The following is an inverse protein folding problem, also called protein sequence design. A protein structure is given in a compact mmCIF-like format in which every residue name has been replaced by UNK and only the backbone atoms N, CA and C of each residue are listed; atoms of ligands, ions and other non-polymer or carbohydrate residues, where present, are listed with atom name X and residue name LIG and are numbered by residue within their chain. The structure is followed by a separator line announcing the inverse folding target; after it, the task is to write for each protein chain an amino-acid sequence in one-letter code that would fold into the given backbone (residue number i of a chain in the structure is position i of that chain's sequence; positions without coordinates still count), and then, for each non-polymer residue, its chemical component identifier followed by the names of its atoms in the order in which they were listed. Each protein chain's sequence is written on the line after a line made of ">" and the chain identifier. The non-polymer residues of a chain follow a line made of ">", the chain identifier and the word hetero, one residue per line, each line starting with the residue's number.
data_IF_276962249967
#
_entry.id   IF_276962249967
#
_cell.length_a   1.000
_cell.length_b   1.000
_cell.length_c   1.000
_cell.angle_alpha   90.00
_cell.angle_beta   90.00
_cell.angle_gamma   90.00
#
_symmetry.space_group_name_H-M   'P 1'
#
loop_
_entity.id
_entity.type
_entity.pdbx_description
1 polymer ?
#
# COMPACT_ATOMS: atom_id res chain seq x y z
N UNK A 1 15.55 -5.49 7.30
CA UNK A 1 14.41 -4.95 6.38
C UNK A 1 15.36 -4.86 5.35
N UNK A 2 14.82 -6.12 4.51
CA UNK A 2 14.92 -6.84 3.02
C UNK A 2 13.70 -6.12 2.08
N UNK A 3 12.64 -6.99 2.58
CA UNK A 3 11.35 -7.45 2.31
C UNK A 3 10.32 -6.96 3.05
N UNK A 4 9.71 -5.56 2.36
CA UNK A 4 8.71 -5.01 3.34
C UNK A 4 7.12 -4.64 2.39
N UNK A 5 6.47 -5.43 3.26
CA UNK A 5 5.16 -4.82 3.21
C UNK A 5 4.87 -3.91 3.40
N UNK A 6 4.03 -2.92 2.82
CA UNK A 6 3.08 -1.92 3.10
C UNK A 6 1.67 -1.92 3.05
N UNK A 7 0.75 -1.83 3.67
CA UNK A 7 -0.58 -2.26 3.76
C UNK A 7 -1.36 -1.06 4.16
N UNK A 8 -2.47 -1.34 4.07
CA UNK A 8 -3.71 -0.43 4.85
C UNK A 8 -4.81 -0.13 4.11
N UNK A 9 -5.88 0.90 4.62
CA UNK A 9 -7.14 1.19 3.80
C UNK A 9 -6.30 2.53 2.68
N UNK A 10 -6.89 2.37 1.68
CA UNK A 10 -7.46 3.97 0.78
C UNK A 10 -7.27 4.90 1.92
N UNK A 11 -6.23 6.27 1.39
CA UNK A 11 -5.89 7.03 1.69
C UNK A 11 -5.38 6.86 2.83
N UNK A 12 -4.99 6.07 3.46
CA UNK A 12 -3.61 5.92 4.79
C UNK A 12 -1.90 6.24 4.34
N UNK A 13 -2.02 7.15 3.03
CA UNK A 13 -0.34 7.58 2.96
C UNK A 13 0.96 6.54 2.74
N UNK A 14 0.17 5.39 2.31
CA UNK A 14 1.09 4.27 2.16
C UNK A 14 2.06 4.74 0.85
N UNK A 15 1.71 5.12 0.01
CA UNK A 15 2.20 5.50 -1.42
C UNK A 15 3.30 6.40 -1.07
N UNK A 16 3.10 7.35 -0.25
CA UNK A 16 3.76 8.31 0.36
C UNK A 16 4.96 8.16 0.84
N UNK A 17 4.74 6.95 1.83
CA UNK A 17 5.68 6.58 2.84
C UNK A 17 6.56 5.17 2.24
N UNK A 18 5.75 4.49 1.10
CA UNK A 18 6.57 3.53 0.51
C UNK A 18 7.89 4.47 -0.49
N UNK A 19 7.37 5.28 -1.52
CA UNK A 19 8.39 6.02 -1.76
C UNK A 19 9.70 6.88 -0.87
N UNK A 20 9.04 7.16 -0.13
CA UNK A 20 10.39 7.70 1.02
C UNK A 20 10.96 6.21 1.52
N UNK A 21 10.49 5.56 2.25
CA UNK A 21 11.11 4.54 2.38
C UNK A 21 12.17 3.77 1.67
N UNK A 22 11.69 3.24 -0.31
CA UNK A 22 12.50 3.00 -0.98
C UNK A 22 13.90 4.43 -1.34
N UNK A 23 13.36 5.47 -1.15
CA UNK A 23 14.52 6.44 -1.71
C UNK A 23 15.69 6.37 -0.81
N UNK A 24 15.16 6.27 1.24
CA UNK A 24 16.17 6.34 2.01
C UNK A 24 16.90 5.25 2.34
N UNK A 25 16.47 4.09 1.70
CA UNK A 25 16.95 2.30 2.00
C UNK A 25 17.74 1.88 1.07
N UNK A 26 17.64 2.58 0.07
CA UNK A 26 17.49 2.17 -1.32
C UNK A 26 16.86 0.92 -1.84
N UNK A 27 16.10 0.64 -1.25
CA UNK A 27 14.83 -1.42 -1.94
C UNK A 27 14.09 -0.69 -2.93
N UNK A 28 14.31 -1.50 -4.12
CA UNK A 28 13.29 -1.78 -5.05
C UNK A 28 11.49 -1.67 -4.50
N UNK A 29 11.35 -0.38 -4.96
CA UNK A 29 9.66 0.03 -4.60
C UNK A 29 9.11 -0.66 -5.80
N UNK A 30 7.86 -1.34 -5.34
CA UNK A 30 7.04 -2.47 -5.84
C UNK A 30 5.78 -1.63 -6.08
N UNK A 31 4.78 -0.54 -7.01
CA UNK A 31 3.53 -0.40 -6.33
C UNK A 31 2.73 -1.48 -7.47
N UNK A 32 1.82 -1.88 -6.48
CA UNK A 32 0.89 -3.00 -7.11
C UNK A 32 0.04 -2.30 -8.08
N UNK A 33 -0.54 -1.34 -7.63
CA UNK A 33 -1.91 -0.65 -8.76
C UNK A 33 -0.87 -0.61 -10.10
N UNK A 34 0.76 -0.50 -10.12
CA UNK A 34 0.95 -0.16 -11.66
C UNK A 34 1.12 -1.20 -11.73
N UNK A 35 1.38 -2.88 -11.18
CA UNK A 35 1.30 -3.90 -11.86
C UNK A 35 0.11 -4.42 -12.05
N UNK A 36 -1.19 -4.01 -11.15
CA UNK A 36 -2.58 -4.62 -11.92
C UNK A 36 -2.97 -3.95 -12.72
N UNK A 37 -2.83 -2.48 -13.35
CA UNK A 37 -3.32 -1.83 -14.42
C UNK A 37 -2.20 -1.81 -15.70
N UNK A 38 -2.67 -1.65 -16.72
CA UNK A 38 -2.23 -1.54 -17.85
C UNK A 38 -1.88 0.12 -18.38
N UNK A 39 -1.53 0.89 -18.75
CA UNK A 39 -1.04 1.98 -19.43
C UNK A 39 -2.29 2.66 -19.74
N UNK A 40 -3.40 1.73 -20.59
CA UNK A 40 -4.55 2.04 -20.84
C UNK A 40 -6.40 2.17 -19.67
N UNK A 41 -5.25 1.47 -18.12
CA UNK A 41 -5.96 1.09 -17.36
C UNK A 41 -7.14 0.32 -17.11
N UNK A 42 -6.96 -0.37 -17.87
CA UNK A 42 -7.45 -2.05 -17.82
C UNK A 42 -6.90 -3.16 -16.85
N UNK A 43 -7.23 -3.70 -16.29
CA UNK A 43 -6.64 -4.67 -15.32
C UNK A 43 -5.68 -5.66 -15.95
N UNK A 44 -4.52 -6.45 -15.90
CA UNK A 44 -3.81 -7.37 -16.66
C UNK A 44 -4.56 -8.32 -16.60
N UNK A 45 -4.68 -9.71 -17.54
CA UNK A 45 -4.62 -10.86 -16.95
C UNK A 45 -3.98 -11.29 -15.40
N UNK A 46 -5.01 -11.93 -15.04
CA UNK A 46 -4.53 -12.43 -13.65
C UNK A 46 -3.19 -13.73 -13.53
N UNK A 47 -3.30 -14.46 -14.50
CA UNK A 47 -2.10 -14.87 -14.72
C UNK A 47 -0.89 -14.27 -14.95
N UNK A 48 -0.52 -13.14 -15.27
CA UNK A 48 0.05 -11.74 -16.01
C UNK A 48 0.77 -11.02 -14.33
N UNK A 49 -0.02 -10.80 -13.52
CA UNK A 49 -0.32 -10.77 -12.28
C UNK A 49 0.45 -11.38 -11.78
N UNK A 50 -0.23 -12.62 -11.05
CA UNK A 50 0.77 -14.02 -10.23
C UNK A 50 1.80 -13.72 -10.72
N UNK A 51 1.68 -14.00 -11.47
CA UNK A 51 3.40 -14.12 -12.37
C UNK A 51 4.38 -12.96 -12.04
N UNK A 52 4.38 -11.89 -12.08
CA UNK A 52 5.17 -10.83 -11.88
C UNK A 52 5.10 -10.51 -10.63
N UNK A 53 4.24 -10.61 -9.59
CA UNK A 53 3.86 -10.88 -8.12
C UNK A 53 4.97 -11.81 -7.53
N UNK A 54 5.33 -12.73 -8.13
CA UNK A 54 5.69 -14.14 -7.70
C UNK A 54 7.82 -13.94 -7.86
N UNK A 55 7.77 -13.25 -9.51
CA UNK A 55 9.03 -12.60 -9.22
C UNK A 55 9.38 -11.65 -8.81
N UNK A 56 8.94 -11.07 -8.24
CA UNK A 56 8.88 -9.58 -7.12
C UNK A 56 9.07 -10.66 -5.80
N UNK A 57 8.81 -11.71 -5.13
CA UNK A 57 8.67 -12.18 -3.73
C UNK A 57 10.06 -13.06 -3.79
N UNK A 58 9.93 -13.52 -4.88
CA UNK A 58 12.06 -14.41 -4.76
C UNK A 58 12.84 -13.19 -4.70
N UNK A 59 12.50 -12.60 -5.28
CA UNK A 59 14.25 -11.44 -5.41
C UNK A 59 14.22 -11.30 -3.78
N UNK A 60 15.74 -10.74 -3.75
CA UNK A 60 16.09 -10.52 -2.63
C UNK A 60 15.59 -9.70 -1.65
N UNK A 61 15.23 -8.63 -2.16
CA UNK A 61 14.72 -7.45 -1.84
C UNK A 61 13.27 -6.68 -2.19
N UNK A 62 12.42 -6.32 -1.50
CA UNK A 62 11.88 -4.99 -2.49
C UNK A 62 10.93 -4.35 -1.00
N UNK A 63 10.21 -3.19 -1.34
CA UNK A 63 9.20 -2.87 -0.49
C UNK A 63 8.09 -2.89 -1.97
N UNK A 64 6.84 -3.91 -1.30
CA UNK A 64 6.21 -4.05 -2.22
C UNK A 64 4.68 -3.21 -1.41
N UNK A 65 3.99 -2.12 -2.09
CA UNK A 65 2.78 -1.13 -1.52
C UNK A 65 1.51 -1.60 -2.38
N UNK A 66 0.37 -1.80 -1.32
CA UNK A 66 -0.67 -2.44 -1.86
C UNK A 66 -0.89 -2.85 -1.38
N UNK A 67 -2.69 -3.30 -1.45
CA UNK A 67 -3.47 -4.70 -1.22
C UNK A 67 -3.44 -5.81 -2.50
N UNK A 68 -3.59 -5.16 -3.30
CA UNK A 68 -3.99 -6.40 -4.55
C UNK A 68 -4.99 -7.46 -4.15
N UNK A 69 -4.83 -8.62 -4.85
CA UNK A 69 -5.75 -10.04 -5.17
C UNK A 69 -5.37 -10.52 -3.80
N UNK A 70 -6.14 -11.02 -2.59
CA UNK A 70 -6.53 -11.63 -1.15
C UNK A 70 -5.44 -12.34 -1.28
N UNK A 71 -5.23 -13.39 -2.15
CA UNK A 71 -4.16 -14.44 -2.24
C UNK A 71 -3.01 -14.17 -2.83
N UNK A 72 -2.41 -13.07 -3.15
CA UNK A 72 -1.30 -12.28 -3.09
C UNK A 72 -0.62 -11.59 -2.18
N UNK A 73 -1.85 -10.89 -1.59
CA UNK A 73 -1.64 -10.59 -0.40
C UNK A 73 -1.20 -11.35 0.58
N UNK A 74 -1.81 -12.63 0.91
CA UNK A 74 -1.33 -13.39 1.88
C UNK A 74 0.39 -13.99 1.95
N UNK A 75 0.39 -14.23 0.58
CA UNK A 75 1.87 -14.55 0.11
C UNK A 75 3.20 -13.66 0.15
N UNK A 76 2.49 -12.44 -0.08
CA UNK A 76 3.30 -11.66 0.53
C UNK A 76 4.09 -11.11 1.75
N UNK A 77 2.40 -11.02 2.58
CA UNK A 77 2.64 -11.45 4.10
C UNK A 77 3.89 -12.38 4.44
N UNK A 78 3.98 -13.85 3.88
CA UNK A 78 4.75 -15.03 4.45
C UNK A 78 5.96 -14.41 4.27
N UNK A 79 5.64 -13.75 2.89
CA UNK A 79 7.73 -13.77 2.48
C UNK A 79 8.03 -12.69 2.44
N UNK A 80 7.73 -11.55 3.63
CA UNK A 80 7.87 -10.39 3.76
C UNK A 80 8.89 -10.28 5.86
N UNK A 81 9.73 -9.71 5.92
CA UNK A 81 10.81 -9.89 7.03
C UNK A 81 9.77 -8.57 7.59
N UNK A 82 9.55 -7.54 7.20
CA UNK A 82 9.09 -6.56 7.49
C UNK A 82 7.49 -6.21 7.12
N UNK A 83 6.67 -6.06 8.19
CA UNK A 83 5.25 -5.90 8.14
C UNK A 83 5.06 -4.10 8.40
N UNK A 84 4.76 -3.51 7.31
CA UNK A 84 4.28 -1.79 7.85
C UNK A 84 2.83 -1.53 7.69
N UNK A 85 1.82 -1.80 8.71
CA UNK A 85 0.33 -1.21 8.31
C UNK A 85 0.10 -0.07 8.97
N UNK A 86 -0.93 0.78 8.12
CA UNK A 86 -1.16 1.89 8.27
C UNK A 86 -2.36 2.29 8.16
N UNK A 87 -2.67 2.19 9.81
CA UNK A 87 -4.33 2.13 9.92
C UNK A 87 -4.43 3.16 10.83
N UNK A 88 -4.33 4.76 10.00
CA UNK A 88 -4.81 6.12 10.40
C UNK A 88 -6.46 6.03 10.48
N UNK A 89 -7.01 6.97 11.55
CA UNK A 89 -8.18 7.01 11.75
C UNK A 89 -8.88 7.37 10.13
N UNK A 90 -10.31 6.77 10.45
CA UNK A 90 -11.17 7.29 8.95
C UNK A 90 -11.47 8.36 8.13
N UNK A 91 -11.62 9.48 9.32
CA UNK A 91 -11.95 11.04 8.87
C UNK A 91 -9.88 11.53 8.35
N UNK A 92 -8.88 11.06 8.73
CA UNK A 92 -7.78 11.40 7.98
C UNK A 92 -7.57 10.36 6.83
N UNK A 93 -8.56 9.33 6.46
CA UNK A 93 -7.98 8.79 5.30
C UNK A 93 -9.49 9.34 4.04
N UNK A 94 -10.39 9.80 4.71
CA UNK A 94 -11.14 10.14 4.21
C UNK A 94 -10.83 11.65 3.14
N UNK A 95 -10.03 12.47 4.56
CA UNK A 95 -9.70 13.80 4.07
C UNK A 95 -8.67 13.50 2.93
N UNK A 96 -7.55 12.38 2.90
CA UNK A 96 -6.83 11.94 2.21
C UNK A 96 -7.44 11.81 0.70
N UNK A 97 -8.02 10.90 0.66
CA UNK A 97 -8.78 10.85 -0.59
C UNK A 97 -9.49 11.75 -1.71
N UNK A 98 -10.33 12.40 -0.49
CA UNK A 98 -10.79 14.09 -0.73
C UNK A 98 -9.67 15.15 -1.27
N UNK A 99 -8.74 15.31 -0.46
CA UNK A 99 -7.91 16.34 -1.06
C UNK A 99 -7.04 15.48 -2.73
N UNK A 100 -6.87 14.34 -2.69
CA UNK A 100 -6.43 13.94 -3.63
C UNK A 100 -6.75 13.74 -4.89
N UNK A 101 -8.07 13.69 -5.09
CA UNK A 101 -9.23 14.16 -5.68
C UNK A 101 -9.65 15.70 -6.40
N UNK A 102 -9.28 16.84 -5.10
CA UNK A 102 -9.14 18.02 -5.38
C UNK A 102 -7.66 18.27 -6.31
N UNK A 103 -7.19 18.09 -5.98
CA UNK A 103 -5.72 18.14 -6.69
C UNK A 103 -5.48 17.44 -7.72
N UNK A 104 -6.06 16.26 -8.11
CA UNK A 104 -6.52 15.57 -9.20
C UNK A 104 -7.19 16.41 -10.10
N UNK A 105 -7.73 17.20 -9.90
CA UNK A 105 -8.61 17.88 -11.01
C UNK A 105 -7.82 19.23 -11.55
N UNK A 106 -6.91 19.35 -11.13
CA UNK A 106 -5.48 20.14 -11.71
C UNK A 106 -4.17 19.51 -11.98
N UNK A 107 -3.51 19.03 -11.04
CA UNK A 107 -2.80 18.41 -10.96
C UNK A 107 -2.74 16.59 -11.35
N UNK A 108 -2.50 15.75 -12.27
CA UNK A 108 -2.32 14.17 -12.67
C UNK A 108 -1.79 13.85 -11.30
N UNK A 109 -1.97 13.12 -10.50
CA UNK A 109 -1.03 12.22 -9.53
C UNK A 109 -0.05 11.52 -9.94
N UNK A 110 0.95 11.75 -9.47
CA UNK A 110 1.95 10.94 -9.71
C UNK A 110 1.85 9.29 -9.49
N UNK A 111 2.05 8.48 -10.80
CA UNK A 111 1.83 6.98 -10.87
C UNK A 111 0.46 6.54 -11.13
N UNK A 112 -0.53 7.50 -11.50
CA UNK A 112 -1.65 7.13 -11.77
C UNK A 112 -1.39 6.66 -13.39
N UNK A 113 -2.23 5.70 -13.96
CA UNK A 113 -2.37 5.09 -15.34
C UNK A 113 -2.92 6.27 -16.45
N UNK A 114 -1.70 6.40 -17.25
CA UNK A 114 -2.47 7.04 -18.74
C UNK A 114 -3.72 6.22 -19.21
N UNK A 115 -4.52 7.83 -18.98
CA UNK A 115 -5.92 7.21 -19.56
C UNK A 115 -6.91 7.02 -18.81
N UNK A 116 -6.98 6.73 -17.23
CA UNK A 116 -7.27 6.28 -16.12
C UNK A 116 -7.87 7.86 -15.70
N UNK A 117 -9.48 7.80 -15.43
CA UNK A 117 -9.92 9.22 -14.67
C UNK A 117 -9.35 9.46 -13.22
N UNK A 118 -9.41 10.36 -12.44
CA UNK A 118 -9.25 10.48 -11.36
C UNK A 118 -10.21 10.37 -10.60
N UNK A 119 -11.22 10.94 -11.07
CA UNK A 119 -12.67 11.59 -10.97
C UNK A 119 -12.86 9.25 -10.21
N UNK A 120 -13.35 8.69 -11.27
CA UNK A 120 -13.60 7.30 -10.76
C UNK A 120 -12.33 6.76 -10.34
N UNK A 121 -11.07 6.61 -9.50
CA UNK A 121 -10.20 6.03 -9.16
C UNK A 121 -10.55 6.85 -7.48
N UNK A 122 -11.00 7.87 -7.96
CA UNK A 122 -11.56 8.72 -6.64
C UNK A 122 -12.61 7.95 -5.49
N UNK A 123 -13.40 7.83 -6.56
CA UNK A 123 -14.86 6.85 -6.18
C UNK A 123 -14.66 5.86 -5.85
N UNK A 124 -13.92 5.16 -6.44
CA UNK A 124 -13.46 3.57 -6.17
C UNK A 124 -12.43 3.51 -4.63
N UNK A 125 -12.01 4.81 -4.51
CA UNK A 125 -11.20 4.76 -3.08
C UNK A 125 -12.37 4.95 -1.77
N UNK A 126 -13.48 5.62 -2.28
CA UNK A 126 -14.67 5.70 -1.37
C UNK A 126 -14.86 4.76 -1.20
N UNK A 127 -15.65 3.95 -2.00
CA UNK A 127 -15.93 2.59 -2.02
C UNK A 127 -15.47 2.01 -1.07
N UNK A 128 -14.02 1.75 -1.55
CA UNK A 128 -12.68 0.67 -0.78
C UNK A 128 -12.99 0.98 0.81
N UNK A 129 -13.00 2.14 0.77
CA UNK A 129 -13.21 3.03 2.54
C UNK A 129 -14.14 2.45 3.41
N UNK A 130 -15.58 2.57 2.62
CA UNK A 130 -16.56 2.56 3.27
C UNK A 130 -16.90 0.81 3.56
N UNK A 131 -16.50 0.31 2.60
CA UNK A 131 -16.12 -1.40 2.82
C UNK A 131 -15.12 -2.18 3.63
N UNK A 132 -14.26 -0.85 4.10
CA UNK A 132 -12.80 -1.51 4.94
C UNK A 132 -12.48 -1.62 6.15
N UNK A 133 -13.83 -1.42 7.14
CA UNK A 133 -14.33 -1.84 8.13
C UNK A 133 -14.31 -3.72 8.43
N UNK A 134 -14.84 -4.05 6.95
CA UNK A 134 -15.01 -5.44 7.35
C UNK A 134 -13.22 -6.38 6.92
N UNK A 135 -13.24 -5.43 6.48
CA UNK A 135 -11.39 -6.16 6.46
C UNK A 135 -10.79 -5.93 7.41
N UNK A 136 -10.10 -4.89 7.23
CA UNK A 136 -9.48 -3.99 8.64
C UNK A 136 -9.82 -4.01 9.70
N UNK A 137 -9.93 -5.03 10.40
CA UNK A 137 -10.91 -5.32 11.91
C UNK A 137 -9.94 -6.05 12.88
N UNK A 138 -10.54 -6.35 14.22
CA UNK A 138 -10.12 -7.19 15.09
C UNK A 138 -9.48 -8.16 15.11
N UNK A 139 -10.05 -8.54 13.99
CA UNK A 139 -9.31 -9.78 13.45
C UNK A 139 -8.23 -10.19 12.98
N UNK A 140 -8.43 -9.18 11.75
CA UNK A 140 -7.05 -8.72 10.82
C UNK A 140 -6.14 -8.26 11.61
N UNK A 141 -6.05 -7.33 12.56
CA UNK A 141 -5.10 -7.06 13.27
C UNK A 141 -4.45 -7.99 14.39
N UNK A 142 -5.34 -9.04 15.14
CA UNK A 142 -4.65 -10.34 15.59
C UNK A 142 -3.86 -11.15 14.66
N UNK A 143 -4.25 -11.24 13.71
CA UNK A 143 -3.02 -12.12 12.81
C UNK A 143 -1.76 -11.20 12.36
N UNK A 144 -2.02 -9.57 12.38
CA UNK A 144 -0.95 -9.01 12.20
C UNK A 144 -0.49 -8.75 13.26
N UNK A 145 -0.66 -8.86 14.66
CA UNK A 145 0.22 -9.49 15.64
C UNK A 145 0.48 -10.78 15.60
N UNK A 146 0.04 -11.62 15.57
CA UNK A 146 0.54 -12.79 15.90
C UNK A 146 1.40 -13.20 14.48
N UNK A 147 2.33 -12.79 13.65
CA UNK A 147 3.05 -12.75 12.70
C UNK A 147 4.21 -11.52 12.90
N UNK A 148 3.72 -10.60 13.95
CA UNK A 148 4.38 -10.25 14.68
C UNK A 148 5.75 -10.56 15.92
N UNK A 149 4.89 -12.10 15.90
CA UNK A 149 6.29 -12.96 16.84
C UNK A 149 7.23 -13.63 16.45
N UNK A 150 7.44 -13.54 15.28
CA UNK A 150 8.73 -13.87 14.05
C UNK A 150 8.55 -12.76 12.87
N UNK A 151 7.90 -12.15 12.79
CA UNK A 151 8.86 -10.79 11.87
C UNK A 151 8.59 -9.43 12.03
N UNK A 152 9.34 -8.34 12.11
CA UNK A 152 9.00 -7.47 12.53
C UNK A 152 7.42 -6.38 12.01
N UNK A 153 7.35 -6.27 13.08
CA UNK A 153 5.78 -5.68 12.89
C UNK A 153 5.64 -4.30 13.10
N UNK A 154 5.26 -3.21 11.98
CA UNK A 154 4.91 -1.56 12.76
C UNK A 154 3.39 -1.39 12.18
N UNK A 155 2.44 -0.84 13.31
CA UNK A 155 1.50 -0.45 13.40
C UNK A 155 1.59 1.02 13.44
N UNK A 156 0.61 1.90 12.85
CA UNK A 156 1.05 3.09 12.58
C UNK A 156 -0.29 4.06 12.22
N UNK A 157 -0.41 4.17 14.00
CA UNK A 157 -1.59 5.06 14.08
C UNK A 157 -2.11 6.67 13.82
N UNK A 158 -1.42 7.15 13.69
CA UNK A 158 -1.11 8.58 13.72
C UNK A 158 -0.36 9.31 12.57
N UNK A 159 -0.83 10.76 12.43
CA UNK A 159 0.47 11.26 11.26
C UNK A 159 2.05 11.45 12.15
N UNK A 160 1.87 11.55 13.02
CA UNK A 160 2.79 11.91 14.43
C UNK A 160 4.03 10.48 14.43
N UNK A 161 3.17 9.37 14.29
CA UNK A 161 3.75 7.79 14.30
C UNK A 161 4.60 8.16 12.96
N UNK A 162 3.72 8.09 11.47
CA UNK A 162 4.21 7.86 10.03
C UNK A 162 5.59 8.68 9.95
N UNK A 163 5.57 10.15 10.89
CA UNK A 163 6.64 11.15 10.39
C UNK A 163 7.59 10.40 11.35
N UNK A 164 8.08 9.73 12.58
CA UNK A 164 8.90 9.30 13.05
C UNK A 164 9.23 7.87 13.01
N UNK A 165 8.27 6.97 12.46
CA UNK A 165 8.50 6.04 11.51
C UNK A 165 10.06 6.37 10.59
N UNK A 166 9.79 7.27 9.68
CA UNK A 166 10.13 7.63 8.47
C UNK A 166 11.53 7.99 9.16
N UNK A 167 11.74 9.16 10.00
CA UNK A 167 12.53 10.01 10.27
C UNK A 167 13.76 8.81 10.99
N UNK A 168 13.42 7.66 11.37
CA UNK A 168 14.14 6.57 12.26
C UNK A 168 14.82 5.85 11.16
N UNK A 169 14.19 5.71 10.16
CA UNK A 169 14.77 4.82 8.97
C UNK A 169 15.32 5.69 8.06
N UNK A 170 15.43 7.00 7.72
CA UNK A 170 16.14 7.81 7.16
C UNK A 170 17.50 8.20 7.37
N UNK A 171 18.10 7.34 8.69
CA UNK A 171 19.44 7.56 9.47
C UNK A 171 20.20 6.34 8.71
#
# INVERSE_FOLDING_TARGET
>A
MRKVAVFGKPGSGKSTLSKTLAKVTGLPLHQLDSLFYQKSGEPVAREIFDKAHEDILISESWIIDGLGPLGAFKKRLDAADTLVYIDLPYPTSYWFVTKRLLKGMFIKPEGWPEGSSVLKGSIQSYKMLRLSPSFWNDEFMAEVEGMAQHKTAFVIRSLSELKAFIEKHAR
#
